data_IF_928208168772
#
_entry.id   IF_928208168772
#
_cell.length_a   1.000
_cell.length_b   1.000
_cell.length_c   1.000
_cell.angle_alpha   90.00
_cell.angle_beta   90.00
_cell.angle_gamma   90.00
#
_symmetry.space_group_name_H-M   'P 1'
#
loop_
_entity.id
_entity.type
_entity.pdbx_description
1 polymer ?
#
# COMPACT_ATOMS: atom_id res chain seq x y z
N UNK A 1 -6.23 34.91 -18.97
CA UNK A 1 -5.21 33.94 -18.38
C UNK A 1 -5.73 32.76 -17.88
N UNK A 2 -5.30 31.29 -18.29
CA UNK A 2 -6.27 30.04 -18.11
C UNK A 2 -5.81 29.63 -16.77
N UNK A 3 -6.96 29.76 -16.05
CA UNK A 3 -6.82 29.02 -14.45
C UNK A 3 -6.05 27.32 -14.47
N UNK A 4 -5.63 27.19 -13.89
CA UNK A 4 -4.50 25.88 -13.67
C UNK A 4 -6.17 24.81 -13.57
N UNK A 5 -5.75 23.67 -14.07
CA UNK A 5 -6.32 22.28 -13.99
C UNK A 5 -6.50 21.44 -12.50
N UNK A 6 -7.06 22.03 -12.27
CA UNK A 6 -7.77 21.32 -10.61
C UNK A 6 -8.24 19.78 -11.18
N UNK A 7 -8.02 18.54 -10.75
CA UNK A 7 -8.97 17.71 -10.89
C UNK A 7 -10.11 17.75 -10.79
N UNK A 8 -11.15 18.68 -10.93
CA UNK A 8 -12.30 19.18 -10.75
C UNK A 8 -13.58 18.03 -11.01
N UNK A 9 -14.79 17.45 -10.54
CA UNK A 9 -15.34 17.05 -10.88
C UNK A 9 -15.49 16.35 -12.41
N UNK A 10 -15.33 15.28 -12.66
CA UNK A 10 -15.29 14.55 -14.18
C UNK A 10 -16.73 14.95 -14.69
N UNK A 11 -18.00 15.21 -14.08
CA UNK A 11 -19.12 15.25 -14.57
C UNK A 11 -19.46 16.70 -14.66
N UNK A 12 -18.67 17.26 -14.71
CA UNK A 12 -18.79 18.40 -14.91
C UNK A 12 -17.92 18.95 -16.60
N UNK A 13 -17.53 18.15 -16.85
CA UNK A 13 -17.30 18.05 -18.49
C UNK A 13 -18.07 17.28 -19.22
N UNK A 14 -19.23 16.55 -18.33
CA UNK A 14 -20.16 15.66 -19.28
C UNK A 14 -21.11 16.90 -20.24
N UNK A 15 -21.47 16.81 -21.53
CA UNK A 15 -22.27 16.82 -22.43
C UNK A 15 -23.71 16.85 -21.47
N UNK A 16 -24.03 18.51 -21.72
CA UNK A 16 -25.86 18.41 -20.95
C UNK A 16 -26.21 19.33 -21.81
N UNK A 17 -28.03 19.27 -21.64
CA UNK A 17 -28.48 19.95 -22.48
C UNK A 17 -28.30 19.26 -24.17
N UNK A 18 -28.90 21.04 -24.56
CA UNK A 18 -28.45 20.73 -26.28
C UNK A 18 -27.52 20.90 -26.52
N UNK A 19 -26.09 20.99 -25.74
CA UNK A 19 -24.91 20.00 -25.97
C UNK A 19 -24.95 18.69 -26.12
N UNK A 20 -25.66 18.02 -25.46
CA UNK A 20 -25.80 16.78 -25.52
C UNK A 20 -26.70 16.56 -26.61
N UNK A 21 -27.94 17.17 -26.73
CA UNK A 21 -28.59 16.65 -27.95
C UNK A 21 -28.09 17.01 -29.46
N UNK A 22 -27.08 17.70 -29.71
CA UNK A 22 -26.24 18.33 -30.57
C UNK A 22 -25.05 16.65 -31.31
N UNK A 23 -24.71 15.68 -30.36
CA UNK A 23 -24.22 15.41 -30.17
C UNK A 23 -24.91 13.60 -30.18
N UNK A 24 -25.65 13.53 -29.86
CA UNK A 24 -26.24 12.01 -29.18
C UNK A 24 -27.00 10.87 -29.88
N UNK A 25 -26.36 11.16 -31.50
CA UNK A 25 -26.91 10.13 -32.48
C UNK A 25 -25.23 9.93 -32.54
N UNK A 26 -24.30 10.77 -32.67
CA UNK A 26 -22.87 10.40 -33.10
C UNK A 26 -22.07 9.45 -32.05
N UNK A 27 -22.51 9.53 -30.84
CA UNK A 27 -21.66 9.31 -29.70
C UNK A 27 -21.94 7.84 -29.33
N UNK A 28 -22.91 7.32 -29.48
CA UNK A 28 -23.20 6.20 -29.74
C UNK A 28 -22.62 5.35 -30.89
N UNK A 29 -23.19 5.65 -31.81
CA UNK A 29 -22.09 5.24 -33.02
C UNK A 29 -20.81 5.55 -32.93
N UNK A 30 -20.26 6.09 -31.88
CA UNK A 30 -18.78 6.02 -31.84
C UNK A 30 -18.31 5.23 -31.00
N UNK A 31 -19.52 4.70 -29.79
CA UNK A 31 -19.01 4.22 -28.90
C UNK A 31 -19.20 2.36 -29.33
N UNK A 32 -19.55 2.31 -30.16
CA UNK A 32 -20.41 0.82 -30.51
C UNK A 32 -21.48 0.17 -29.30
N UNK A 33 -22.36 1.40 -29.31
CA UNK A 33 -23.29 1.57 -28.56
C UNK A 33 -24.70 1.38 -29.40
N UNK A 34 -24.74 0.35 -30.27
CA UNK A 34 -25.94 0.40 -31.19
C UNK A 34 -27.13 0.42 -30.98
N UNK A 35 -27.55 0.07 -29.67
CA UNK A 35 -28.86 -0.40 -29.02
C UNK A 35 -29.15 0.48 -28.36
N UNK A 36 -31.01 0.67 -28.09
CA UNK A 36 -31.24 1.55 -27.12
C UNK A 36 -30.89 1.35 -25.68
N UNK A 37 -30.63 2.30 -24.83
CA UNK A 37 -29.37 2.26 -23.26
C UNK A 37 -30.88 1.30 -22.50
N UNK A 38 -32.18 0.81 -23.11
CA UNK A 38 -33.09 0.39 -22.17
C UNK A 38 -32.15 -1.13 -22.19
N UNK A 39 -32.52 -1.21 -23.59
CA UNK A 39 -32.30 -2.54 -23.64
C UNK A 39 -31.24 -3.30 -23.99
N UNK A 40 -30.04 -2.42 -23.58
CA UNK A 40 -28.40 -2.79 -23.46
C UNK A 40 -28.51 -2.83 -21.95
N UNK A 41 -29.39 -2.31 -21.04
CA UNK A 41 -29.31 -1.88 -19.50
C UNK A 41 -29.86 -3.59 -18.76
N UNK A 42 -31.46 -4.04 -19.70
CA UNK A 42 -31.93 -4.94 -19.43
C UNK A 42 -31.56 -5.97 -18.98
N UNK A 43 -30.39 -6.67 -20.13
CA UNK A 43 -29.36 -7.80 -19.49
C UNK A 43 -28.53 -7.85 -18.16
N UNK A 44 -27.53 -6.67 -17.87
CA UNK A 44 -27.18 -6.44 -17.02
C UNK A 44 -28.00 -5.97 -15.25
N UNK A 45 -29.08 -5.93 -15.53
CA UNK A 45 -30.23 -5.61 -14.73
C UNK A 45 -30.74 -7.02 -14.11
N UNK A 46 -31.13 -8.33 -15.32
CA UNK A 46 -31.69 -9.68 -14.99
C UNK A 46 -30.19 -10.46 -14.96
N UNK A 47 -29.17 -9.73 -15.05
CA UNK A 47 -28.08 -10.79 -13.87
C UNK A 47 -27.37 -9.95 -12.95
N UNK A 48 -27.86 -8.74 -12.78
CA UNK A 48 -28.34 -8.53 -11.15
C UNK A 48 -28.81 -9.30 -10.13
N UNK A 49 -29.89 -8.99 -10.79
CA UNK A 49 -31.46 -9.35 -9.79
C UNK A 49 -31.07 -10.73 -9.66
N UNK A 50 -30.86 -11.84 -10.82
CA UNK A 50 -30.32 -13.18 -10.62
C UNK A 50 -29.16 -13.40 -9.79
N UNK A 51 -28.31 -12.58 -9.77
CA UNK A 51 -27.34 -13.14 -8.51
C UNK A 51 -27.86 -12.30 -7.22
N UNK A 52 -28.75 -11.52 -7.50
CA UNK A 52 -29.00 -11.02 -5.75
C UNK A 52 -29.85 -12.33 -5.19
N UNK A 53 -30.78 -12.91 -6.14
CA UNK A 53 -31.41 -13.97 -5.84
C UNK A 53 -30.77 -15.02 -5.48
N UNK A 54 -29.71 -15.55 -6.11
CA UNK A 54 -28.65 -16.86 -5.81
C UNK A 54 -27.93 -16.46 -4.26
N UNK A 55 -27.44 -15.00 -4.29
CA UNK A 55 -26.82 -14.34 -3.11
C UNK A 55 -28.05 -14.78 -1.39
N UNK A 56 -29.21 -14.45 -2.03
CA UNK A 56 -30.25 -14.43 -1.01
C UNK A 56 -30.82 -16.02 -0.84
N UNK A 57 -30.92 -16.73 -2.01
CA UNK A 57 -30.79 -18.38 -1.66
C UNK A 57 -29.33 -18.93 -0.92
N UNK A 58 -28.75 -18.71 -1.04
CA UNK A 58 -27.36 -19.08 -0.19
C UNK A 58 -26.60 -18.95 0.93
N UNK A 59 -27.68 -17.40 1.31
CA UNK A 59 -27.71 -17.20 2.59
C UNK A 59 -29.07 -18.08 3.35
N UNK A 60 -29.97 -18.03 3.10
CA UNK A 60 -30.55 -19.32 3.50
C UNK A 60 -30.60 -20.19 3.80
N UNK A 61 -29.56 -21.05 2.81
CA UNK A 61 -29.05 -22.28 2.75
C UNK A 61 -28.13 -22.40 4.41
N UNK A 62 -27.27 -21.33 4.27
CA UNK A 62 -26.00 -21.27 5.36
C UNK A 62 -26.84 -20.92 6.57
N UNK A 63 -27.84 -20.42 6.80
CA UNK A 63 -28.76 -20.75 7.89
C UNK A 63 -27.85 -19.54 8.78
N UNK A 64 -28.17 -19.83 10.10
CA UNK A 64 -27.21 -19.13 11.22
C UNK A 64 -25.52 -19.33 11.37
N UNK A 65 -25.26 -19.94 10.23
CA UNK A 65 -23.66 -19.94 9.91
C UNK A 65 -23.80 -18.96 8.64
N UNK A 66 -24.80 -18.31 8.10
CA UNK A 66 -24.12 -17.08 7.38
C UNK A 66 -24.11 -16.03 8.20
N UNK A 67 -22.66 -15.18 8.64
CA UNK A 67 -22.72 -14.05 8.86
C UNK A 67 -22.94 -12.76 8.15
N UNK A 68 -23.80 -12.83 7.53
CA UNK A 68 -24.32 -11.77 6.81
C UNK A 68 -26.12 -12.07 6.62
N UNK A 69 -26.37 -10.88 6.94
CA UNK A 69 -28.06 -10.64 6.54
C UNK A 69 -28.02 -9.52 5.78
N UNK A 70 -29.81 -9.65 5.28
CA UNK A 70 -30.07 -8.21 4.37
C UNK A 70 -31.70 -7.72 4.94
N UNK A 71 -31.06 -5.91 5.59
CA UNK A 71 -32.24 -5.47 6.18
C UNK A 71 -32.85 -4.66 4.84
N UNK A 72 -33.85 -4.37 4.70
CA UNK A 72 -34.46 -3.43 4.03
C UNK A 72 -34.56 -2.80 5.14
N UNK A 73 -33.86 -1.16 4.51
CA UNK A 73 -34.38 -0.14 4.89
C UNK A 73 -35.52 0.61 4.84
N UNK A 74 -36.60 0.96 5.78
CA UNK A 74 -37.52 1.35 5.28
C UNK A 74 -38.10 2.64 4.32
N UNK A 75 -36.70 2.80 3.44
CA UNK A 75 -36.89 3.73 2.10
C UNK A 75 -36.79 2.50 0.52
N UNK A 76 -37.16 1.60 1.31
CA UNK A 76 -36.87 0.39 0.28
C UNK A 76 -35.72 0.19 -0.27
N UNK A 77 -34.11 0.87 0.49
CA UNK A 77 -33.03 -0.01 0.34
C UNK A 77 -33.07 -0.83 0.82
N UNK A 78 -32.28 -2.01 0.25
CA UNK A 78 -31.78 -3.68 0.72
C UNK A 78 -30.48 -2.92 1.18
N UNK A 79 -29.81 -3.11 2.41
CA UNK A 79 -28.65 -3.19 3.39
C UNK A 79 -27.60 -4.51 3.70
N UNK A 80 -26.89 -4.75 2.80
CA UNK A 80 -26.30 -5.88 3.32
C UNK A 80 -25.74 -5.93 4.76
N UNK A 81 -26.19 -6.33 5.90
CA UNK A 81 -25.37 -6.23 7.12
C UNK A 81 -24.32 -7.75 6.90
N UNK A 82 -23.10 -7.41 7.03
CA UNK A 82 -21.91 -8.65 7.70
C UNK A 82 -22.24 -8.61 8.57
N UNK A 83 -22.29 -9.48 9.66
CA UNK A 83 -21.55 -9.67 10.86
C UNK A 83 -19.71 -9.88 10.93
N UNK A 84 -19.52 -9.25 12.12
CA UNK A 84 -17.93 -8.91 12.00
C UNK A 84 -17.82 -10.52 12.27
N UNK A 85 -16.62 -11.19 11.35
CA UNK A 85 -16.43 -12.56 11.64
C UNK A 85 -14.94 -12.10 13.03
N UNK A 86 -15.74 -13.19 14.04
CA UNK A 86 -15.29 -13.36 15.49
C UNK A 86 -13.94 -13.72 15.38
N UNK A 87 -12.98 -13.06 15.81
CA UNK A 87 -11.75 -13.58 15.82
C UNK A 87 -11.41 -14.96 16.45
N UNK A 88 -11.09 -15.75 15.73
CA UNK A 88 -10.67 -17.24 16.11
C UNK A 88 -9.70 -16.67 17.61
N UNK A 89 -9.68 -17.22 18.40
CA UNK A 89 -8.96 -17.02 19.45
C UNK A 89 -7.70 -17.66 19.50
N UNK A 90 -6.38 -17.05 19.81
CA UNK A 90 -5.51 -17.62 19.35
C UNK A 90 -5.17 -18.82 20.48
N UNK A 91 -4.27 -19.76 19.75
CA UNK A 91 -4.08 -20.87 20.21
C UNK A 91 -3.22 -20.79 21.35
N UNK A 92 -3.61 -21.61 22.57
CA UNK A 92 -2.17 -21.13 23.57
C UNK A 92 -1.14 -21.97 23.34
N UNK A 93 -0.47 -22.90 22.52
CA UNK A 93 0.20 -23.39 21.72
C UNK A 93 1.31 -22.23 20.89
N UNK A 94 0.24 -21.50 20.21
CA UNK A 94 1.04 -20.85 19.32
C UNK A 94 1.71 -19.32 20.37
N UNK A 95 0.69 -19.18 20.93
CA UNK A 95 1.40 -18.08 22.01
C UNK A 95 2.74 -18.75 22.60
N UNK A 96 2.34 -19.88 23.16
CA UNK A 96 3.53 -20.49 24.23
C UNK A 96 4.88 -20.76 22.40
N UNK A 97 4.55 -20.59 21.70
CA UNK A 97 5.43 -21.10 20.51
C UNK A 97 6.55 -19.45 20.45
N UNK A 98 5.81 -18.71 19.87
CA UNK A 98 6.26 -17.01 20.12
C UNK A 98 6.70 -16.71 21.17
N UNK A 99 6.88 -17.10 22.46
CA UNK A 99 7.59 -16.61 23.33
C UNK A 99 8.66 -17.76 23.69
N UNK A 100 8.71 -18.87 23.04
CA UNK A 100 9.78 -19.39 22.94
C UNK A 100 11.05 -19.26 22.11
N UNK A 101 10.37 -18.56 20.39
CA UNK A 101 11.40 -17.89 19.26
C UNK A 101 11.60 -16.50 19.92
N UNK A 102 10.88 -15.76 20.47
CA UNK A 102 11.23 -14.47 21.11
C UNK A 102 12.68 -14.72 22.25
N UNK A 103 12.45 -15.72 22.84
CA UNK A 103 13.92 -15.88 23.71
C UNK A 103 15.17 -17.04 22.77
N UNK A 104 15.06 -16.42 21.52
CA UNK A 104 16.13 -17.74 20.85
C UNK A 104 16.49 -16.19 19.61
N UNK A 105 15.57 -15.48 19.94
CA UNK A 105 15.82 -13.90 18.60
C UNK A 105 17.32 -13.56 19.67
N UNK A 106 18.43 -13.19 18.68
CA UNK A 106 19.85 -12.57 19.52
C UNK A 106 18.95 -10.92 19.53
N UNK A 107 19.66 -10.36 20.43
CA UNK A 107 19.31 -8.63 20.52
C UNK A 107 20.75 -8.50 19.82
N UNK A 108 20.55 -7.68 18.62
CA UNK A 108 20.89 -6.98 17.45
C UNK A 108 20.62 -5.52 17.44
N UNK A 109 22.05 -4.71 17.42
CA UNK A 109 21.84 -3.01 17.18
C UNK A 109 21.48 -3.04 15.26
N UNK A 110 20.26 -1.77 15.09
CA UNK A 110 19.90 -2.10 13.76
C UNK A 110 21.08 -1.87 12.68
N UNK A 111 21.75 -1.09 13.14
CA UNK A 111 22.89 -0.20 12.26
C UNK A 111 23.58 -1.64 11.46
N UNK A 112 24.02 -2.92 12.90
CA UNK A 112 24.50 -3.84 12.89
C UNK A 112 23.79 -5.42 11.68
N UNK A 113 22.33 -4.99 12.65
CA UNK A 113 21.78 -5.60 11.78
C UNK A 113 21.94 -5.50 10.26
N UNK A 114 21.81 -4.06 9.96
CA UNK A 114 22.12 -3.84 8.20
C UNK A 114 23.03 -3.54 7.80
N UNK A 115 24.24 -3.93 8.25
CA UNK A 115 25.44 -4.95 7.55
C UNK A 115 25.70 -6.38 7.24
N UNK A 116 24.83 -6.87 8.52
CA UNK A 116 24.83 -8.20 8.43
C UNK A 116 23.72 -8.73 6.98
N UNK A 117 22.76 -7.88 6.86
CA UNK A 117 21.51 -7.97 5.32
C UNK A 117 22.41 -7.94 4.45
N UNK A 118 22.84 -6.78 4.64
CA UNK A 118 24.41 -6.04 3.42
C UNK A 118 25.14 -7.39 3.06
N UNK A 119 25.64 -8.18 4.21
CA UNK A 119 27.15 -8.94 3.59
C UNK A 119 26.15 -10.05 2.87
N UNK A 120 25.11 -10.56 3.06
CA UNK A 120 24.64 -11.99 2.24
C UNK A 120 23.52 -10.76 1.20
N UNK A 121 22.77 -10.01 0.79
CA UNK A 121 21.99 -9.43 -0.16
C UNK A 121 22.77 -8.62 -0.95
N UNK A 122 24.03 -7.80 -0.89
CA UNK A 122 24.34 -6.81 -0.93
C UNK A 122 23.65 -5.44 -1.13
N UNK A 123 22.53 -5.31 -0.98
CA UNK A 123 21.76 -4.02 -0.97
C UNK A 123 22.30 -3.11 -1.19
N UNK A 124 23.30 -2.28 -0.50
CA UNK A 124 23.79 -0.94 -0.42
C UNK A 124 24.43 -1.13 -1.86
N UNK A 125 24.67 -2.16 -2.43
CA UNK A 125 25.89 -1.87 -3.57
C UNK A 125 24.20 -1.14 -4.99
N UNK A 126 23.38 -1.12 -4.65
CA UNK A 126 22.23 -0.45 -5.23
C UNK A 126 22.47 0.89 -5.36
N UNK A 127 22.89 1.71 -4.22
CA UNK A 127 23.26 3.14 -3.76
C UNK A 127 24.26 3.98 -4.75
N UNK A 128 23.95 3.82 -6.25
CA UNK A 128 25.53 4.29 -6.86
C UNK A 128 24.93 6.40 -6.98
N UNK A 129 26.16 6.65 -7.36
CA UNK A 129 26.09 7.85 -7.61
C UNK A 129 25.31 8.10 -8.88
N UNK A 130 24.70 9.89 -8.79
CA UNK A 130 23.64 10.81 -9.74
C UNK A 130 24.45 10.63 -11.35
N UNK A 131 25.85 10.86 -11.12
CA UNK A 131 26.90 10.98 -12.21
C UNK A 131 27.05 9.98 -12.87
N UNK A 132 27.62 9.53 -12.50
CA UNK A 132 28.58 7.92 -12.93
C UNK A 132 28.35 6.62 -12.83
N UNK A 133 27.40 5.91 -12.52
CA UNK A 133 26.68 4.79 -12.28
C UNK A 133 27.89 4.26 -11.15
N UNK A 134 28.88 4.54 -10.68
CA UNK A 134 30.21 3.94 -10.27
C UNK A 134 30.38 4.76 -8.80
N UNK A 135 30.39 3.93 -7.72
CA UNK A 135 30.36 3.94 -6.43
C UNK A 135 31.78 4.49 -6.21
N UNK A 136 32.40 5.61 -6.15
CA UNK A 136 33.98 5.70 -5.94
C UNK A 136 33.98 5.96 -4.52
N UNK A 137 33.56 6.19 -3.75
CA UNK A 137 33.51 6.78 -2.06
C UNK A 137 33.85 5.66 -1.42
N UNK A 138 35.43 5.35 -0.73
CA UNK A 138 35.54 4.39 0.12
C UNK A 138 34.39 4.54 1.66
N UNK A 139 34.45 3.38 1.79
CA UNK A 139 33.22 3.54 2.81
C UNK A 139 31.98 4.30 3.12
N UNK A 140 31.16 3.77 1.68
CA UNK A 140 29.94 4.06 1.44
C UNK A 140 29.17 3.63 1.98
N UNK A 141 28.94 2.38 2.65
CA UNK A 141 27.87 1.49 3.02
C UNK A 141 27.80 1.69 4.46
N UNK A 142 29.28 2.26 5.45
CA UNK A 142 28.82 3.11 6.38
C UNK A 142 28.16 4.31 6.32
N UNK A 143 28.18 5.12 5.69
CA UNK A 143 27.71 6.22 5.32
C UNK A 143 26.04 6.33 5.03
N UNK A 144 25.88 5.37 4.54
CA UNK A 144 24.38 4.59 3.99
C UNK A 144 23.46 3.97 5.25
N UNK A 145 24.31 3.33 5.47
CA UNK A 145 23.47 2.57 7.30
C UNK A 145 22.86 4.21 8.27
N UNK A 146 24.35 4.84 8.02
CA UNK A 146 24.01 5.35 9.13
C UNK A 146 22.97 6.72 8.67
N UNK A 147 22.62 6.96 7.56
CA UNK A 147 21.72 7.98 7.13
C UNK A 147 20.41 7.21 6.93
N UNK A 148 20.53 5.82 6.22
CA UNK A 148 19.04 5.01 6.58
C UNK A 148 18.69 5.10 8.03
N UNK A 149 19.40 4.27 9.08
CA UNK A 149 19.14 4.65 10.47
C UNK A 149 18.19 6.31 11.00
N UNK A 150 18.79 7.12 10.18
CA UNK A 150 18.75 8.42 10.96
C UNK A 150 17.52 8.99 10.28
N UNK A 151 17.11 8.82 8.66
CA UNK A 151 16.03 8.53 8.68
C UNK A 151 14.68 8.05 8.95
N UNK A 152 15.07 6.47 8.84
CA UNK A 152 14.13 5.51 9.21
C UNK A 152 13.62 6.04 10.94
N UNK A 153 14.67 6.26 11.16
CA UNK A 153 14.49 6.57 13.39
C UNK A 153 13.75 7.50 13.63
N UNK A 154 13.61 8.51 12.34
CA UNK A 154 13.38 10.34 12.72
C UNK A 154 14.10 10.68 13.72
N UNK A 155 14.91 10.47 13.72
CA UNK A 155 16.24 11.16 14.69
C UNK A 155 17.27 12.11 13.88
N UNK A 156 16.96 12.38 13.13
CA UNK A 156 18.00 13.11 12.22
C UNK A 156 19.67 12.92 12.28
N UNK A 157 20.30 14.23 11.31
CA UNK A 157 21.49 13.80 11.79
C UNK A 157 23.09 13.77 12.20
N UNK A 158 22.64 14.54 13.36
CA UNK A 158 23.06 14.71 14.73
C UNK A 158 23.44 13.84 15.24
N UNK A 159 22.26 12.30 15.78
CA UNK A 159 23.00 11.66 16.82
C UNK A 159 24.00 10.13 15.97
N UNK A 160 24.00 10.58 14.30
CA UNK A 160 25.29 9.86 13.52
C UNK A 160 26.12 10.54 13.12
N UNK A 161 26.70 11.88 13.14
CA UNK A 161 27.76 12.72 12.88
C UNK A 161 28.82 12.03 13.73
N UNK A 162 30.07 11.77 13.55
CA UNK A 162 31.12 11.52 13.99
C UNK A 162 32.35 11.89 13.18
N UNK A 163 32.88 13.71 13.70
CA UNK A 163 33.99 14.11 12.73
C UNK A 163 35.46 13.17 12.46
N UNK A 164 35.35 12.59 13.79
CA UNK A 164 36.75 11.58 13.79
C UNK A 164 36.38 10.44 12.99
N UNK A 165 35.75 10.28 12.42
CA UNK A 165 35.45 9.01 11.50
C UNK A 165 35.30 9.77 9.72
N UNK A 166 35.58 9.93 9.19
CA UNK A 166 35.24 10.07 7.53
C UNK A 166 34.19 10.28 7.14
N UNK A 167 33.66 8.84 7.03
CA UNK A 167 32.57 8.04 6.46
C UNK A 167 31.17 8.83 7.32
N UNK A 168 31.45 9.04 8.61
CA UNK A 168 30.03 9.58 9.17
C UNK A 168 30.46 11.21 9.56
N UNK A 169 31.19 12.14 8.69
CA UNK A 169 30.88 13.63 8.49
C UNK A 169 29.72 13.99 8.22
N UNK A 170 29.15 15.14 8.72
CA UNK A 170 28.12 15.61 8.29
C UNK A 170 27.97 16.29 6.58
N UNK A 171 29.13 16.68 6.58
CA UNK A 171 29.12 17.51 4.82
C UNK A 171 29.32 16.27 4.25
N UNK A 172 29.81 14.63 4.60
CA UNK A 172 29.31 13.68 3.80
C UNK A 172 28.16 13.06 3.46
N UNK A 173 27.68 12.81 5.32
CA UNK A 173 26.32 12.40 5.13
C UNK A 173 25.26 13.20 4.15
N UNK A 174 25.15 14.45 4.37
CA UNK A 174 24.60 15.68 3.34
C UNK A 174 24.97 15.30 2.17
N UNK A 175 26.20 14.81 1.29
CA UNK A 175 26.58 14.45 0.23
C UNK A 175 25.80 13.15 -0.48
N UNK A 176 25.81 12.47 0.48
CA UNK A 176 25.53 11.02 0.29
C UNK A 176 23.76 10.94 0.23
N UNK A 177 22.87 12.01 1.13
CA UNK A 177 21.93 11.87 0.81
C UNK A 177 21.42 12.31 0.06
N UNK A 178 21.68 13.35 -0.90
CA UNK A 178 21.50 14.17 -1.95
C UNK A 178 22.00 13.59 -3.00
N UNK A 179 22.96 13.16 -3.22
CA UNK A 179 23.67 12.26 -4.47
C UNK A 179 23.45 10.69 -4.79
N UNK A 180 23.16 10.00 -3.65
CA UNK A 180 22.95 8.42 -3.68
C UNK A 180 21.38 8.40 -2.93
N UNK A 181 21.22 9.25 -2.18
CA UNK A 181 19.72 8.43 -1.76
C UNK A 181 18.68 8.91 -2.89
N UNK A 182 18.32 7.62 -4.00
CA UNK A 182 17.18 8.56 -4.80
C UNK A 182 15.87 7.48 -4.79
N UNK A 183 14.67 7.54 -4.79
CA UNK A 183 13.57 6.54 -5.25
C UNK A 183 13.69 5.44 -6.14
N UNK A 184 14.65 5.19 -7.26
CA UNK A 184 15.31 4.31 -8.19
C UNK A 184 16.30 3.85 -7.52
N UNK A 185 17.33 4.24 -6.63
CA UNK A 185 18.49 3.28 -5.57
C UNK A 185 17.78 2.36 -4.53
N UNK A 186 16.47 2.76 -4.11
CA UNK A 186 15.38 2.78 -2.89
C UNK A 186 14.88 1.54 -3.49
N UNK A 187 14.26 1.49 -4.81
CA UNK A 187 13.62 0.42 -5.29
C UNK A 187 14.30 -0.33 -5.54
N UNK A 188 15.66 0.02 -6.24
CA UNK A 188 17.05 -1.57 -6.59
C UNK A 188 17.23 -1.99 -5.54
N UNK A 189 17.35 -1.63 -4.04
CA UNK A 189 17.54 -1.85 -2.44
C UNK A 189 16.75 -2.80 -2.21
N UNK A 190 15.71 -2.63 -2.70
CA UNK A 190 13.87 -3.04 -2.13
C UNK A 190 13.93 -4.71 -3.10
N UNK A 191 14.42 -4.18 -3.92
CA UNK A 191 14.20 -5.32 -4.91
C UNK A 191 15.10 -6.70 -4.86
N UNK A 192 16.50 -6.42 -4.24
CA UNK A 192 17.49 -7.16 -3.71
C UNK A 192 16.84 -7.86 -2.73
N UNK A 193 16.42 -7.26 -1.60
CA UNK A 193 15.98 -7.58 -0.20
C UNK A 193 14.30 -8.15 -0.55
N UNK A 194 13.48 -8.62 -1.67
CA UNK A 194 12.62 -9.06 -2.01
C UNK A 194 13.17 -10.18 -2.46
N UNK A 195 13.79 -10.55 -3.36
CA UNK A 195 14.64 -11.60 -4.11
C UNK A 195 15.51 -12.07 -2.70
N UNK A 196 15.95 -11.61 -1.66
CA UNK A 196 16.35 -12.68 -0.90
C UNK A 196 15.77 -13.03 -0.06
N UNK A 197 14.53 -12.33 0.32
CA UNK A 197 13.21 -12.97 1.16
C UNK A 197 12.46 -14.50 0.34
N UNK A 198 12.58 -14.48 -1.02
CA UNK A 198 12.14 -14.98 -1.34
C UNK A 198 12.64 -16.59 -1.30
N UNK A 199 14.05 -16.22 -1.12
CA UNK A 199 14.92 -17.67 -0.79
C UNK A 199 14.56 -18.26 0.39
N UNK A 200 14.09 -17.63 1.58
CA UNK A 200 14.04 -18.20 2.96
C UNK A 200 13.02 -19.26 2.66
N UNK A 201 13.14 -20.31 3.08
CA UNK A 201 12.04 -21.62 3.12
C UNK A 201 10.80 -21.58 3.81
N UNK A 202 10.91 -20.64 4.82
CA UNK A 202 9.39 -20.17 5.69
C UNK A 202 8.62 -19.90 4.79
N UNK A 203 9.10 -18.49 3.54
CA UNK A 203 8.46 -17.98 2.96
C UNK A 203 7.18 -18.41 1.99
N UNK A 204 7.53 -19.85 1.18
CA UNK A 204 6.62 -20.73 0.28
C UNK A 204 6.00 -20.86 1.60
N UNK A 205 5.63 -21.16 2.77
CA UNK A 205 4.46 -21.28 3.01
C UNK A 205 3.43 -20.35 3.82
N UNK A 206 4.00 -19.14 3.50
CA UNK A 206 3.04 -17.69 3.64
C UNK A 206 2.38 -17.21 1.95
N UNK A 207 3.23 -17.88 1.16
CA UNK A 207 2.21 -17.82 -0.45
C UNK A 207 3.07 -17.82 -1.49
N UNK A 208 2.85 -17.44 -2.51
CA UNK A 208 3.35 -17.50 -4.06
C UNK A 208 4.05 -16.24 -4.84
N UNK A 209 3.59 -15.44 -4.35
CA UNK A 209 3.90 -13.59 -4.40
C UNK A 209 2.75 -12.99 -5.31
N UNK A 210 1.96 -14.23 -5.41
CA UNK A 210 0.71 -14.05 -7.01
C UNK A 210 -0.54 -12.76 -6.11
N UNK A 211 0.18 -12.68 -4.70
CA UNK A 211 -1.54 -11.81 -4.22
C UNK A 211 -0.54 -10.31 -3.19
N UNK A 212 -1.65 -9.28 -3.94
CA UNK A 212 -0.82 -8.45 -3.23
C UNK A 212 -2.21 -7.60 -2.10
N UNK A 213 -1.60 -6.81 -1.28
CA UNK A 213 -2.48 -5.89 -0.54
C UNK A 213 -2.09 -4.77 -0.36
N UNK A 214 -3.18 -3.29 -0.62
CA UNK A 214 -2.23 -2.00 -0.36
C UNK A 214 -2.75 -1.41 0.85
N UNK A 215 -2.56 -1.16 1.52
CA UNK A 215 -2.90 -0.43 2.84
C UNK A 215 -3.04 1.04 2.42
N UNK A 216 -3.46 1.84 2.62
CA UNK A 216 -3.28 3.60 2.72
C UNK A 216 -3.21 4.54 4.32
N UNK A 217 -2.20 4.00 5.22
CA UNK A 217 -1.69 4.56 6.16
C UNK A 217 -1.69 6.06 5.93
N UNK A 218 -2.79 7.27 6.76
CA UNK A 218 -3.27 8.93 6.41
C UNK A 218 -2.36 9.43 7.58
N UNK A 219 -2.27 10.69 6.99
CA UNK A 219 -0.92 11.16 8.55
C UNK A 219 -1.30 12.59 7.96
N UNK A 220 -1.49 13.00 9.21
CA UNK A 220 -1.84 14.63 9.02
C UNK A 220 -0.61 15.29 9.08
N UNK A 221 -0.03 16.36 7.80
CA UNK A 221 0.85 16.67 7.91
C UNK A 221 0.67 18.82 7.72
N UNK A 222 1.49 19.15 9.05
CA UNK A 222 1.57 20.45 9.39
C UNK A 222 2.20 21.58 8.04
N UNK A 223 3.00 21.04 7.59
CA UNK A 223 3.94 21.89 6.45
C UNK A 223 3.22 21.61 5.17
N UNK A 224 2.87 22.39 4.40
CA UNK A 224 2.54 22.15 2.83
C UNK A 224 3.48 21.72 2.20
N UNK A 225 3.34 20.86 1.72
CA UNK A 225 4.24 19.98 0.59
C UNK A 225 3.39 19.90 -0.77
N UNK A 226 4.01 19.70 -1.42
CA UNK A 226 3.64 19.30 -2.83
C UNK A 226 2.34 18.11 -2.86
N UNK A 227 2.51 17.22 -1.84
CA UNK A 227 1.65 15.91 -1.89
C UNK A 227 0.62 16.00 -0.43
N UNK A 228 0.86 17.24 -0.11
CA UNK A 228 0.03 17.00 1.18
C UNK A 228 -1.09 18.30 0.44
N UNK A 229 -2.64 17.83 0.65
CA UNK A 229 -4.37 18.48 0.60
C UNK A 229 -4.92 18.41 1.74
N UNK A 230 -5.62 19.25 1.67
CA UNK A 230 -6.98 19.24 2.69
C UNK A 230 -7.53 17.73 2.39
N UNK A 231 -8.55 17.34 3.50
CA UNK A 231 -9.28 16.23 2.59
C UNK A 231 -10.57 16.18 4.62
N UNK A 232 -11.55 16.94 4.11
CA UNK A 232 -13.03 16.58 4.86
C UNK A 232 -13.38 15.36 5.74
N UNK A 233 -13.12 14.35 4.63
CA UNK A 233 -13.36 13.33 4.89
C UNK A 233 -12.41 12.20 6.18
N UNK A 234 -11.21 12.94 5.68
CA UNK A 234 -9.58 12.17 6.63
C UNK A 234 -9.08 12.92 7.26
N UNK A 235 -9.06 14.47 7.31
CA UNK A 235 -8.17 15.31 7.82
C UNK A 235 -8.69 16.47 7.91
N UNK A 236 -10.14 16.94 8.25
CA UNK A 236 -11.26 17.73 8.25
C UNK A 236 -10.56 18.69 7.31
N UNK A 237 -10.28 20.30 8.10
CA UNK A 237 -9.62 21.22 7.40
C UNK A 237 -7.59 21.49 7.44
N UNK A 238 -7.10 19.96 7.74
CA UNK A 238 -6.19 20.40 7.79
C UNK A 238 -5.09 19.67 6.82
N UNK A 239 -4.34 20.23 6.65
CA UNK A 239 -3.63 18.93 5.36
C UNK A 239 -3.43 17.81 5.43
N UNK A 240 -3.35 16.64 4.69
CA UNK A 240 -2.86 15.35 4.98
C UNK A 240 -2.34 14.44 3.91
N UNK A 241 -1.51 13.15 3.68
CA UNK A 241 -1.02 12.00 2.85
C UNK A 241 -1.07 11.32 3.21
N UNK A 242 -1.55 10.69 2.15
CA UNK A 242 -1.40 8.90 2.50
C UNK A 242 -0.38 8.68 1.89
N UNK A 243 0.05 7.48 2.42
CA UNK A 243 0.87 6.64 2.04
C UNK A 243 0.32 5.05 1.58
N UNK A 244 0.46 5.14 0.15
CA UNK A 244 0.17 3.70 0.09
C UNK A 244 1.44 2.24 0.05
N UNK A 245 1.22 1.23 0.41
CA UNK A 245 2.15 0.32 0.99
C UNK A 245 1.26 -0.85 0.37
N UNK A 246 1.92 -1.39 -0.50
CA UNK A 246 1.69 -2.76 -0.99
C UNK A 246 2.60 -3.93 -0.99
N UNK A 247 1.67 -4.54 -0.29
CA UNK A 247 2.71 -5.81 0.48
C UNK A 247 1.97 -7.37 -0.08
N UNK A 248 2.45 -8.21 -0.76
CA UNK A 248 2.33 -9.29 -1.24
C UNK A 248 2.04 -10.39 0.11
N UNK A 249 1.81 -11.50 -0.48
CA UNK A 249 1.19 -12.71 0.50
C UNK A 249 3.13 -13.41 1.11
N UNK A 250 3.77 -13.02 0.86
CA UNK A 250 5.10 -13.87 1.50
C UNK A 250 5.45 -12.40 2.35
N UNK A 251 4.88 -11.82 2.42
CA UNK A 251 4.93 -10.12 3.45
C UNK A 251 5.87 -9.17 3.09
N UNK A 252 6.46 -8.91 1.91
CA UNK A 252 7.52 -8.24 1.19
C UNK A 252 6.66 -6.88 0.72
N UNK A 253 6.97 -5.41 1.00
CA UNK A 253 6.75 -4.22 0.72
C UNK A 253 7.55 -4.79 -0.45
N UNK A 254 6.33 -4.88 -2.02
CA UNK A 254 7.08 -4.73 -3.23
C UNK A 254 6.86 -3.85 -3.74
N UNK A 255 5.69 -2.33 -3.16
CA UNK A 255 5.83 -0.94 -3.81
C UNK A 255 4.81 -0.12 -2.83
N UNK A 256 5.40 1.37 -3.47
CA UNK A 256 5.19 2.12 -2.48
C UNK A 256 4.90 3.58 -3.16
N UNK A 257 3.78 4.20 -2.68
CA UNK A 257 3.32 6.10 -3.22
C UNK A 257 2.58 6.73 -2.25
N UNK A 258 3.60 8.19 -2.47
CA UNK A 258 2.90 9.27 -1.11
C UNK A 258 1.59 9.80 -1.90
N UNK A 259 0.90 9.75 -1.66
CA UNK A 259 -0.33 10.62 -2.71
C UNK A 259 -1.00 11.74 -1.66
N UNK A 260 -1.73 13.43 -2.54
CA UNK A 260 -2.59 13.73 -1.22
C UNK A 260 -3.63 12.82 -1.41
N UNK A 261 -4.63 13.65 -0.38
CA UNK A 261 -5.63 12.75 0.79
C UNK A 261 -6.93 13.11 0.09
N UNK A 262 -6.97 12.64 -1.00
CA UNK A 262 -8.14 13.16 -1.81
C UNK A 262 -9.07 11.90 -1.85
N UNK A 263 -10.72 12.01 -2.65
CA UNK A 263 -10.97 11.00 -2.13
C UNK A 263 -11.60 9.38 -2.92
N UNK A 264 -10.23 9.66 -4.02
CA UNK A 264 -10.14 8.36 -5.07
C UNK A 264 -8.70 7.82 -5.03
N UNK A 265 -8.44 7.09 -4.34
CA UNK A 265 -6.84 6.30 -4.09
C UNK A 265 -7.21 5.41 -5.06
N UNK A 266 -8.43 4.95 -5.69
CA UNK A 266 -8.04 4.19 -6.79
C UNK A 266 -7.27 3.77 -8.23
N UNK A 267 -7.12 4.93 -8.68
CA UNK A 267 -6.00 5.18 -9.55
C UNK A 267 -4.55 4.93 -9.14
N UNK A 268 -4.12 5.54 -7.71
CA UNK A 268 -3.17 5.22 -7.58
C UNK A 268 -2.40 3.99 -6.64
N UNK A 269 -3.81 3.53 -6.15
CA UNK A 269 -3.35 1.93 -5.98
C UNK A 269 -2.88 1.22 -7.37
N UNK A 270 -3.59 1.27 -8.48
CA UNK A 270 -3.10 0.30 -9.26
C UNK A 270 -1.58 1.02 -9.83
N UNK A 271 -1.23 2.18 -10.15
CA UNK A 271 0.39 2.87 -10.45
C UNK A 271 0.98 2.17 -8.82
N UNK A 272 0.88 2.38 -7.87
CA UNK A 272 1.45 1.38 -6.63
C UNK A 272 1.58 0.26 -7.10
N UNK A 273 0.91 -0.98 -7.79
CA UNK A 273 1.12 -1.84 -8.09
C UNK A 273 1.57 -2.37 -9.31
N UNK A 274 1.76 -1.70 -10.60
CA UNK A 274 2.19 -1.48 -11.62
C UNK A 274 3.50 -1.26 -11.65
N UNK A 275 4.28 -0.13 -10.61
CA UNK A 275 5.33 0.30 -10.12
C UNK A 275 6.05 -0.48 -9.38
N UNK A 276 6.03 -1.67 -9.45
CA UNK A 276 6.55 -2.42 -8.17
C UNK A 276 8.12 -2.44 -7.95
N UNK A 277 8.55 -2.15 -6.86
CA UNK A 277 10.32 -2.48 -6.78
C UNK A 277 11.11 -3.82 -6.87
N UNK A 278 10.20 -4.89 -7.01
CA UNK A 278 10.57 -6.33 -7.60
C UNK A 278 9.66 -7.02 -6.88
N UNK A 279 10.32 -8.53 -7.35
CA UNK A 279 9.22 -9.73 -7.28
C UNK A 279 8.23 -10.03 -8.16
N UNK A 280 7.46 -10.62 -8.33
CA UNK A 280 7.01 -11.24 -8.66
C UNK A 280 5.68 -10.29 -9.42
N UNK A 281 5.10 -10.09 -10.15
CA UNK A 281 3.89 -9.32 -10.49
C UNK A 281 2.52 -9.85 -10.15
N UNK A 282 1.80 -9.33 -9.14
CA UNK A 282 0.84 -9.82 -8.62
C UNK A 282 -0.36 -9.93 -9.78
N UNK A 283 -0.73 -11.53 -9.65
CA UNK A 283 -2.20 -11.79 -10.36
C UNK A 283 -3.25 -10.74 -9.95
N UNK A 284 -3.76 -10.93 -8.70
CA UNK A 284 -4.86 -10.36 -8.06
C UNK A 284 -4.48 -9.35 -7.14
N UNK A 285 -5.03 -8.53 -6.44
CA UNK A 285 -4.97 -7.57 -5.57
C UNK A 285 -6.18 -7.53 -4.38
N UNK A 286 -6.19 -7.65 -3.17
CA UNK A 286 -7.30 -7.67 -2.16
C UNK A 286 -7.09 -5.86 -1.49
N UNK A 287 -8.17 -4.95 -1.82
CA UNK A 287 -8.09 -4.03 -0.88
C UNK A 287 -9.21 -3.99 -0.10
N UNK A 288 -8.67 -4.01 1.24
CA UNK A 288 -9.70 -3.85 2.24
C UNK A 288 -10.46 -2.48 2.43
N UNK A 289 -10.70 -1.49 1.45
CA UNK A 289 -11.61 -0.60 1.52
C UNK A 289 -12.73 -0.64 0.52
N UNK A 290 -12.95 -1.72 -0.21
CA UNK A 290 -13.96 -1.90 -0.83
C UNK A 290 -15.01 -2.54 -0.18
N UNK A 291 -15.87 -1.52 0.39
CA UNK A 291 -17.57 -2.12 1.16
C UNK A 291 -18.39 -2.11 -0.24
N UNK A 292 -17.87 -2.19 -1.13
CA UNK A 292 -19.01 -2.59 -2.33
C UNK A 292 -18.44 -3.05 -3.70
N UNK A 293 -18.93 -4.49 -3.48
CA UNK A 293 -19.41 -5.06 -4.82
C UNK A 293 -18.44 -5.45 -5.62
N UNK A 294 -16.38 -5.69 -5.18
CA UNK A 294 -16.34 -6.97 -6.47
C UNK A 294 -15.53 -8.12 -6.16
N UNK A 295 -15.21 -8.84 -6.83
CA UNK A 295 -14.98 -10.10 -6.06
C UNK A 295 -13.56 -10.70 -5.42
N UNK A 296 -13.58 -9.87 -4.24
CA UNK A 296 -12.46 -9.80 -3.31
C UNK A 296 -12.85 -11.17 -2.49
N UNK A 297 -11.55 -12.24 -2.82
CA UNK A 297 -11.38 -13.15 -2.33
C UNK A 297 -10.54 -12.69 -0.92
N UNK A 298 -11.42 -12.66 0.32
CA UNK A 298 -10.98 -12.30 1.82
C UNK A 298 -10.47 -13.04 1.81
N UNK A 299 -8.68 -13.19 2.05
CA UNK A 299 -8.30 -14.42 1.90
C UNK A 299 -7.45 -13.42 3.82
N UNK A 300 -7.94 -13.99 4.49
CA UNK A 300 -7.63 -13.93 6.19
C UNK A 300 -5.98 -14.01 6.47
N UNK A 301 -5.09 -14.91 5.23
CA UNK A 301 -3.90 -14.82 5.11
C UNK A 301 -3.19 -14.02 4.37
N UNK A 302 -3.50 -12.68 4.67
CA UNK A 302 -2.57 -11.75 3.84
C UNK A 302 -2.82 -10.34 4.94
N UNK A 303 -1.97 -10.48 5.87
CA UNK A 303 -2.21 -9.67 7.69
C UNK A 303 -2.71 -8.01 6.47
N UNK A 304 -3.19 -7.37 7.21
CA UNK A 304 -3.21 -5.79 6.77
C UNK A 304 -2.22 -5.63 8.19
N UNK A 305 -1.28 -4.26 7.54
CA UNK A 305 -0.45 -3.70 7.83
C UNK A 305 -0.51 -3.34 9.50
N UNK A 306 -1.89 -3.17 9.57
CA UNK A 306 -1.89 -3.02 11.72
C UNK A 306 -2.32 -3.76 12.27
N UNK A 307 -2.26 -5.04 11.41
CA UNK A 307 -2.48 -6.18 12.89
C UNK A 307 -1.37 -6.98 13.17
N UNK A 308 -0.13 -6.29 12.84
CA UNK A 308 1.11 -6.49 13.71
C UNK A 308 1.41 -5.26 15.03
N UNK A 309 0.17 -4.73 14.67
CA UNK A 309 0.47 -4.06 16.58
C UNK A 309 0.58 -4.55 17.62
N UNK A 310 0.44 -5.68 17.91
CA UNK A 310 0.68 -6.85 19.50
C UNK A 310 1.79 -6.86 19.48
N UNK A 311 2.84 -7.23 18.08
CA UNK A 311 4.37 -6.88 18.51
C UNK A 311 5.18 -6.07 18.71
N UNK A 312 4.22 -4.81 18.21
CA UNK A 312 4.79 -3.62 17.89
C UNK A 312 4.78 -3.02 19.79
N UNK A 313 3.98 -3.00 20.03
CA UNK A 313 3.37 -2.43 21.33
C UNK A 313 4.63 -2.69 22.68
N UNK A 314 5.45 -3.21 22.46
CA UNK A 314 6.48 -4.02 23.36
C UNK A 314 8.06 -3.42 22.82
N UNK A 315 7.79 -2.71 21.67
CA UNK A 315 9.16 -2.01 20.98
C UNK A 315 8.87 -0.73 21.30
N UNK A 316 9.57 0.12 21.42
CA UNK A 316 9.22 1.94 21.71
C UNK A 316 9.23 2.40 20.12
N UNK A 317 7.57 2.85 19.97
CA UNK A 317 7.28 3.53 18.99
C UNK A 317 8.05 3.90 17.39
N UNK A 318 8.39 2.64 16.90
CA UNK A 318 9.21 2.55 15.59
C UNK A 318 8.70 2.14 14.48
N UNK A 319 7.46 2.55 13.65
CA UNK A 319 7.41 2.40 11.82
C UNK A 319 6.95 3.70 11.82
N UNK A 320 8.23 4.51 11.33
CA UNK A 320 8.03 5.50 10.50
C UNK A 320 9.66 5.60 9.57
N UNK A 321 9.30 4.27 8.67
CA UNK A 321 10.29 4.40 7.46
C UNK A 321 10.24 4.79 6.47
N UNK A 322 10.63 6.26 6.51
CA UNK A 322 11.09 7.27 5.98
C UNK A 322 10.53 8.03 4.64
N UNK A 323 10.64 8.92 4.86
CA UNK A 323 10.44 10.30 3.60
C UNK A 323 11.78 9.83 3.15
#
# INVERSE_FOLDING_TARGET
MRGGLGTSNPRARLLDGPDWDAVEEDVPAGLSLDMPVEQRLAEPVRGLDTGWKQLVERLEEAGPAAKASIEAAGDGRVKPNVDKLGALGEPKSLTRLRGRIEKMLPKIDLPDLLFEVNAWTGFLDAFVHLGDGTTRMKGLPTSMVALLVSKACNIGLAPVVNPAHEALTRARLVHVDQYYQRADTIAAANAALIAAQADVPIVQFWGEGLLASVDGPRFQVPVRTINAAPSSKYFGFKPGITRLNAVNDQVAGIGQMVVPGTPRDSPDILDALLNLDGGVKPCGHVDHRDRGCSHSLRNDSIPRTNEFRPMADRLPRLMLTVC
#
